data_IF_649145862942
#
_entry.id   IF_649145862942
#
_cell.length_a   1.000
_cell.length_b   1.000
_cell.length_c   1.000
_cell.angle_alpha   90.00
_cell.angle_beta   90.00
_cell.angle_gamma   90.00
#
_symmetry.space_group_name_H-M   'P 1'
#
loop_
_entity.id
_entity.type
_entity.pdbx_description
1 polymer ?
#
# COMPACT_ATOMS: atom_id res chain seq x y z
N UNK A 1 -0.02 -8.68 -39.18
CA UNK A 1 -0.76 -8.15 -37.58
C UNK A 1 0.66 -6.95 -37.05
N UNK A 2 -0.04 -6.43 -36.25
CA UNK A 2 0.54 -5.23 -35.74
C UNK A 2 2.10 -5.46 -34.99
N UNK A 3 2.07 -6.58 -34.66
CA UNK A 3 3.13 -7.12 -34.13
C UNK A 3 3.83 -8.11 -34.67
N UNK A 4 5.31 -8.15 -35.34
CA UNK A 4 6.08 -9.34 -36.16
C UNK A 4 6.23 -10.26 -34.93
N UNK A 5 5.76 -11.49 -34.87
CA UNK A 5 6.60 -12.31 -33.76
C UNK A 5 6.03 -13.81 -34.65
N UNK A 6 7.03 -14.74 -34.28
CA UNK A 6 6.32 -15.97 -34.84
C UNK A 6 5.35 -17.08 -34.68
N UNK A 7 4.71 -17.12 -35.36
CA UNK A 7 3.65 -18.37 -35.38
C UNK A 7 3.65 -19.44 -36.41
N UNK A 8 3.25 -20.27 -35.48
CA UNK A 8 2.80 -21.78 -35.81
C UNK A 8 1.70 -22.54 -36.60
N UNK A 9 0.94 -21.23 -37.08
CA UNK A 9 0.03 -21.22 -37.88
C UNK A 9 -0.21 -20.47 -39.23
N UNK A 10 -0.71 -20.27 -40.06
CA UNK A 10 -1.28 -19.07 -41.14
C UNK A 10 -2.11 -18.23 -40.70
N UNK A 11 -1.66 -17.02 -39.92
CA UNK A 11 -2.42 -15.66 -39.96
C UNK A 11 -2.54 -15.17 -40.80
N UNK A 12 -2.58 -15.33 -41.90
CA UNK A 12 -3.83 -14.34 -43.09
C UNK A 12 -4.54 -14.97 -43.62
N UNK A 13 -5.18 -16.31 -43.32
CA UNK A 13 -6.32 -16.54 -43.60
C UNK A 13 -7.24 -15.93 -42.30
N UNK A 14 -8.64 -15.92 -43.28
CA UNK A 14 -10.17 -15.49 -41.90
C UNK A 14 -10.28 -17.00 -41.40
N UNK A 15 -10.51 -17.02 -39.83
CA UNK A 15 -11.00 -15.72 -39.33
C UNK A 15 -9.69 -15.43 -38.35
N UNK A 16 -8.75 -16.36 -38.20
CA UNK A 16 -7.02 -16.32 -37.80
C UNK A 16 -6.37 -15.25 -37.42
N UNK A 17 -6.73 -14.31 -38.62
CA UNK A 17 -5.98 -12.76 -38.89
C UNK A 17 -6.64 -12.18 -37.54
N UNK A 18 -7.95 -12.34 -37.56
CA UNK A 18 -8.61 -11.12 -36.76
C UNK A 18 -8.97 -11.57 -35.32
N UNK A 19 -8.68 -12.75 -34.63
CA UNK A 19 -9.01 -13.40 -33.94
C UNK A 19 -6.88 -12.65 -32.70
N UNK A 20 -6.04 -13.01 -33.73
CA UNK A 20 -4.78 -12.84 -33.88
C UNK A 20 -4.48 -11.48 -33.88
N UNK A 21 -4.99 -10.43 -34.44
CA UNK A 21 -4.98 -8.99 -34.10
C UNK A 21 -5.70 -8.74 -32.88
N UNK A 22 -6.97 -9.06 -32.47
CA UNK A 22 -7.79 -9.05 -31.12
C UNK A 22 -6.77 -9.42 -29.73
N UNK A 23 -5.99 -10.49 -30.21
CA UNK A 23 -5.22 -11.19 -29.07
C UNK A 23 -4.07 -9.98 -28.81
N UNK A 24 -3.56 -9.76 -29.87
CA UNK A 24 -2.64 -8.54 -29.70
C UNK A 24 -2.58 -7.63 -29.73
N UNK A 25 -3.88 -6.54 -29.67
CA UNK A 25 -4.63 -5.34 -29.02
C UNK A 25 -4.86 -5.56 -27.76
N UNK A 26 -5.22 -6.43 -27.19
CA UNK A 26 -5.44 -6.84 -25.89
C UNK A 26 -4.16 -7.09 -25.56
N UNK A 27 -4.07 -7.81 -25.43
CA UNK A 27 -2.28 -7.79 -24.69
C UNK A 27 -1.26 -6.95 -24.55
N UNK A 28 -1.48 -5.82 -25.97
CA UNK A 28 -0.52 -4.90 -25.73
C UNK A 28 -1.42 -3.50 -24.44
N UNK A 29 -2.68 -3.67 -24.37
CA UNK A 29 -3.79 -2.51 -23.18
C UNK A 29 -3.35 -3.44 -22.30
N UNK A 30 -3.08 -4.57 -22.01
CA UNK A 30 -2.87 -5.32 -20.62
C UNK A 30 -1.53 -4.94 -20.35
N UNK A 31 -0.91 -5.19 -20.86
CA UNK A 31 1.06 -5.14 -20.56
C UNK A 31 0.57 -3.34 -20.40
N UNK A 32 0.18 -2.22 -21.24
CA UNK A 32 0.47 -1.05 -20.56
C UNK A 32 -0.41 -0.71 -19.38
N UNK A 33 -1.60 -1.63 -19.05
CA UNK A 33 -1.98 -1.05 -17.81
C UNK A 33 -1.40 -1.62 -16.53
N UNK A 34 -1.07 -2.95 -17.07
CA UNK A 34 -0.07 -3.14 -15.85
C UNK A 34 1.44 -2.42 -15.76
N UNK A 35 2.01 -1.80 -16.82
CA UNK A 35 3.15 -1.08 -16.74
C UNK A 35 2.67 0.20 -15.97
N UNK A 36 1.78 0.60 -16.28
CA UNK A 36 1.30 2.59 -15.76
C UNK A 36 0.78 2.11 -14.42
N UNK A 37 0.24 0.69 -13.71
CA UNK A 37 -0.34 0.78 -12.62
C UNK A 37 0.99 -0.09 -11.72
N UNK A 38 1.72 -0.32 -11.80
CA UNK A 38 3.53 -0.78 -11.34
C UNK A 38 3.73 0.39 -11.01
N UNK A 39 4.21 1.30 -11.98
CA UNK A 39 5.03 2.14 -12.02
C UNK A 39 4.27 3.59 -11.11
N UNK A 40 2.84 3.33 -11.43
CA UNK A 40 1.95 4.84 -10.13
C UNK A 40 1.65 3.82 -8.91
N UNK A 41 2.12 1.96 -8.51
CA UNK A 41 1.78 2.23 -7.42
C UNK A 41 2.52 2.23 -6.29
N UNK A 42 4.02 2.32 -6.87
CA UNK A 42 5.35 3.13 -6.36
C UNK A 42 4.84 4.08 -5.50
N UNK A 43 4.41 4.90 -6.11
CA UNK A 43 3.97 7.05 -6.03
C UNK A 43 2.93 6.38 -4.58
N UNK A 44 2.32 5.96 -5.51
CA UNK A 44 0.85 5.80 -4.08
C UNK A 44 1.62 5.09 -2.70
N UNK A 45 2.33 3.94 -2.59
CA UNK A 45 3.15 3.73 -1.78
C UNK A 45 4.17 4.21 -0.45
N UNK A 46 4.84 4.77 -1.30
CA UNK A 46 5.41 5.95 -0.56
C UNK A 46 4.66 7.21 0.03
N UNK A 47 3.34 7.82 -1.04
CA UNK A 47 2.65 9.06 -0.68
C UNK A 47 1.57 8.13 1.09
N UNK A 48 1.28 6.97 0.78
CA UNK A 48 0.52 6.97 1.71
C UNK A 48 1.33 6.17 3.13
N UNK A 49 2.37 5.93 2.69
CA UNK A 49 3.55 5.44 3.80
C UNK A 49 4.13 7.16 4.50
N UNK A 50 4.20 7.80 3.75
CA UNK A 50 4.24 9.09 4.69
C UNK A 50 3.14 10.01 4.96
N UNK A 51 2.13 9.96 4.02
CA UNK A 51 0.48 10.19 5.21
C UNK A 51 0.13 9.54 6.75
N UNK A 52 0.46 8.21 6.49
CA UNK A 52 0.00 7.70 7.82
C UNK A 52 1.70 8.02 8.51
N UNK A 53 3.01 7.98 8.32
CA UNK A 53 4.05 8.88 9.36
C UNK A 53 3.67 10.12 10.08
N UNK A 54 2.86 10.59 9.10
CA UNK A 54 2.16 12.02 9.52
C UNK A 54 1.29 12.47 10.62
N UNK A 55 0.33 10.86 10.07
CA UNK A 55 -0.70 10.86 11.17
C UNK A 55 -0.22 9.91 12.42
N UNK A 56 0.71 9.24 12.43
CA UNK A 56 1.28 9.01 13.85
C UNK A 56 2.04 9.97 14.32
N UNK A 57 2.77 10.29 14.09
CA UNK A 57 3.77 11.84 14.40
C UNK A 57 2.41 12.57 15.10
N UNK A 58 0.99 13.12 14.70
CA UNK A 58 0.26 13.69 15.22
C UNK A 58 -0.43 13.27 16.52
N UNK A 59 -0.41 11.59 16.35
CA UNK A 59 -1.42 10.44 17.41
C UNK A 59 -0.10 10.84 18.53
N UNK A 60 1.02 10.67 18.12
CA UNK A 60 2.63 10.60 19.35
C UNK A 60 2.44 11.88 20.01
N UNK A 61 2.21 13.43 19.25
CA UNK A 61 2.17 14.13 19.83
C UNK A 61 1.17 14.74 20.28
N UNK A 62 -0.11 14.16 20.15
CA UNK A 62 -0.89 14.70 20.91
C UNK A 62 -1.54 13.47 22.35
N UNK A 63 -0.87 12.48 22.35
CA UNK A 63 -0.60 11.16 23.47
C UNK A 63 0.45 12.21 24.71
N UNK A 64 1.69 12.29 24.28
CA UNK A 64 2.53 13.12 24.89
C UNK A 64 2.00 14.30 25.42
N UNK A 65 1.27 15.29 24.95
CA UNK A 65 0.55 16.29 25.46
C UNK A 65 -0.79 16.29 26.08
N UNK A 66 -1.38 14.33 26.17
CA UNK A 66 -2.29 14.30 26.83
C UNK A 66 -1.87 13.94 28.61
N UNK A 67 -2.11 15.12 29.38
CA UNK A 67 -1.69 15.37 30.43
C UNK A 67 -2.50 13.97 31.30
N UNK A 68 -3.09 13.03 30.86
CA UNK A 68 -3.65 12.36 31.22
C UNK A 68 -2.81 11.10 31.07
N UNK A 69 -1.90 10.58 30.40
CA UNK A 69 -0.89 9.68 30.26
C UNK A 69 -0.47 10.38 31.37
N UNK A 70 0.40 11.28 31.78
CA UNK A 70 1.07 11.54 32.71
C UNK A 70 0.32 11.49 33.77
N UNK A 71 -0.96 11.90 34.51
CA UNK A 71 -1.23 11.91 35.64
C UNK A 71 -2.07 10.29 36.12
N UNK A 72 -2.48 9.35 35.07
CA UNK A 72 -2.56 7.72 35.08
C UNK A 72 -1.31 7.37 35.76
N UNK A 73 -0.26 7.33 34.58
CA UNK A 73 0.91 6.65 34.69
C UNK A 73 1.50 7.57 36.86
N UNK A 74 1.10 8.63 36.83
CA UNK A 74 1.85 9.30 38.59
C UNK A 74 0.81 8.77 39.64
N UNK A 75 -0.52 8.57 39.08
CA UNK A 75 -1.74 7.76 39.77
C UNK A 75 -1.24 6.24 40.50
N UNK A 76 -0.66 5.49 38.88
CA UNK A 76 -0.77 4.75 39.53
C UNK A 76 0.85 4.35 40.31
N UNK A 77 1.83 5.24 39.61
CA UNK A 77 3.24 5.06 40.62
C UNK A 77 2.98 5.29 42.08
N UNK A 78 1.80 6.68 42.55
CA UNK A 78 1.66 7.15 43.91
C UNK A 78 0.91 5.22 44.60
N UNK A 79 -0.23 4.65 43.35
CA UNK A 79 -0.75 3.85 43.97
C UNK A 79 0.21 2.12 44.62
N UNK A 80 0.95 2.31 43.48
CA UNK A 80 2.04 1.33 44.11
C UNK A 80 3.07 1.48 45.24
N UNK A 81 3.41 2.74 45.12
CA UNK A 81 4.09 3.38 46.37
C UNK A 81 3.42 3.14 47.62
N UNK A 82 2.52 4.02 47.67
CA UNK A 82 1.36 2.98 48.98
C UNK A 82 1.30 2.12 49.47
N UNK A 83 1.14 1.20 48.31
CA UNK A 83 1.15 -0.42 48.66
C UNK A 83 1.85 -1.04 49.21
N UNK A 84 3.59 -1.14 48.96
CA UNK A 84 4.19 -1.29 48.99
C UNK A 84 4.55 -0.89 51.21
N UNK A 85 4.74 0.59 50.85
CA UNK A 85 4.67 1.29 52.19
C UNK A 85 3.53 0.45 53.19
N UNK A 86 2.61 0.31 52.65
CA UNK A 86 1.57 -0.53 53.98
C UNK A 86 1.95 -2.05 53.89
N UNK A 87 2.76 -2.39 53.01
CA UNK A 87 2.92 -3.80 53.18
C UNK A 87 4.24 -4.20 54.08
N UNK A 88 5.04 -3.21 54.17
CA UNK A 88 5.93 -3.00 55.55
C UNK A 88 5.80 -2.16 56.57
#
# INVERSE_FOLDING_TARGET
LPLQTYYFYDTDKSPQFELTFFIQALTILLTLLVYLSVDGSLGLIVLHTCGQLENLRHRLVNLVSCKDFDRALNSNIMTHTRIIRCAF
#
